data_IF_089672795176
#
_entry.id   IF_089672795176
#
_cell.length_a   1.000
_cell.length_b   1.000
_cell.length_c   1.000
_cell.angle_alpha   90.00
_cell.angle_beta   90.00
_cell.angle_gamma   90.00
#
_symmetry.space_group_name_H-M   'P 1'
#
loop_
_entity.id
_entity.type
_entity.pdbx_description
1 polymer ?
#
# COMPACT_ATOMS: atom_id res chain seq x y z
N UNK A 1 0.18 -3.17 15.92
CA UNK A 1 1.53 -2.31 16.57
C UNK A 1 1.46 -1.35 17.74
N UNK A 2 2.20 -1.36 18.66
CA UNK A 2 2.33 -0.94 19.96
C UNK A 2 3.92 -0.36 19.77
N UNK A 3 3.82 0.57 20.72
CA UNK A 3 4.98 1.25 21.34
C UNK A 3 5.61 0.74 22.78
N UNK A 4 6.58 -0.02 23.05
CA UNK A 4 6.95 -0.39 24.49
C UNK A 4 7.94 -0.25 24.86
N UNK A 5 8.77 0.83 26.10
CA UNK A 5 10.04 1.16 26.40
C UNK A 5 10.40 1.65 24.73
N UNK A 6 9.94 2.87 24.51
CA UNK A 6 10.94 3.12 23.05
C UNK A 6 11.36 2.12 22.14
N UNK A 7 10.61 0.71 22.41
CA UNK A 7 10.44 0.10 21.30
C UNK A 7 9.11 -0.27 20.06
N UNK A 8 9.34 -0.60 19.23
CA UNK A 8 7.80 -1.19 18.21
C UNK A 8 8.05 -2.46 19.14
N UNK A 9 6.76 -2.96 18.84
CA UNK A 9 6.31 -4.19 19.20
C UNK A 9 4.92 -4.55 18.00
N UNK A 10 5.38 -5.85 17.31
CA UNK A 10 4.14 -6.02 16.49
C UNK A 10 3.43 -6.93 17.38
N UNK A 11 2.68 -6.99 17.04
CA UNK A 11 1.22 -8.11 17.70
C UNK A 11 0.38 -8.40 17.19
N UNK A 12 -0.53 -8.94 16.98
CA UNK A 12 -1.87 -9.53 16.28
C UNK A 12 -1.83 -10.28 14.79
N UNK A 13 -0.77 -11.43 15.12
CA UNK A 13 -0.57 -12.20 14.43
C UNK A 13 -1.40 -13.52 13.97
N UNK A 14 -3.02 -13.74 14.24
CA UNK A 14 -4.04 -14.68 14.08
C UNK A 14 -3.96 -14.85 12.58
N UNK A 15 -3.57 -13.91 11.48
CA UNK A 15 -4.06 -14.05 10.19
C UNK A 15 -2.22 -14.12 9.23
N UNK A 16 -1.51 -14.21 10.01
CA UNK A 16 -0.15 -14.57 9.22
C UNK A 16 -0.56 -15.80 8.52
N UNK A 17 0.50 -15.69 6.75
CA UNK A 17 1.18 -16.81 6.19
C UNK A 17 2.37 -16.37 5.64
N UNK A 18 2.65 -17.14 4.55
CA UNK A 18 4.00 -17.41 4.45
C UNK A 18 3.81 -16.91 2.79
N UNK A 19 4.95 -16.07 2.21
CA UNK A 19 4.93 -15.46 1.25
C UNK A 19 6.37 -14.41 0.73
N UNK A 20 6.18 -13.85 -0.22
CA UNK A 20 7.33 -12.40 -0.86
C UNK A 20 7.16 -11.58 1.09
N UNK A 21 8.35 -11.63 1.18
CA UNK A 21 7.88 -9.80 2.27
C UNK A 21 7.77 -9.23 1.87
N UNK A 22 7.82 -8.74 0.39
CA UNK A 22 7.39 -7.22 0.05
C UNK A 22 5.87 -7.27 -0.66
N UNK A 23 5.17 -8.19 -0.21
CA UNK A 23 3.75 -8.65 -0.22
C UNK A 23 2.70 -7.91 0.94
N UNK A 24 3.57 -7.88 2.31
CA UNK A 24 3.17 -7.36 3.12
C UNK A 24 2.84 -5.45 2.71
N UNK A 25 3.27 -4.91 1.67
CA UNK A 25 2.96 -3.80 1.37
C UNK A 25 1.76 -3.42 0.63
N UNK A 26 0.94 -4.81 0.15
CA UNK A 26 -0.33 -4.31 -0.16
C UNK A 26 -1.14 -3.51 0.09
N UNK A 27 -1.10 -3.21 1.44
CA UNK A 27 -1.87 -2.05 1.96
C UNK A 27 -1.63 -0.76 2.54
N UNK A 28 -0.53 -0.81 1.53
CA UNK A 28 0.03 0.96 1.68
C UNK A 28 -0.71 2.04 1.46
N UNK A 29 -1.90 1.77 0.43
CA UNK A 29 -2.82 2.44 -0.58
C UNK A 29 -3.90 3.20 0.61
N UNK A 30 -3.76 2.63 2.38
CA UNK A 30 -4.72 3.04 3.32
C UNK A 30 -3.07 4.70 3.10
N UNK A 31 -2.37 4.31 3.79
CA UNK A 31 -1.35 5.28 3.88
C UNK A 31 -0.83 5.89 3.47
N UNK A 32 -1.14 5.81 2.14
CA UNK A 32 -1.37 6.98 0.75
C UNK A 32 -2.33 7.61 0.75
N UNK A 33 -3.74 7.01 0.93
CA UNK A 33 -4.95 8.13 0.49
C UNK A 33 -4.62 8.87 1.78
N UNK A 34 -4.43 8.77 3.01
CA UNK A 34 -3.69 9.42 4.27
C UNK A 34 -2.75 10.70 4.30
N UNK A 35 -1.34 10.56 3.56
CA UNK A 35 -0.46 10.65 3.31
C UNK A 35 0.64 10.13 2.40
N UNK A 36 0.54 10.79 1.25
CA UNK A 36 2.52 10.61 0.48
C UNK A 36 2.97 10.10 1.00
N UNK A 37 3.50 11.05 1.82
CA UNK A 37 4.83 11.38 2.91
C UNK A 37 4.82 10.24 3.35
N UNK A 38 4.16 10.09 4.32
CA UNK A 38 3.78 8.84 5.19
C UNK A 38 4.26 7.51 4.93
N UNK A 39 3.37 7.13 3.16
CA UNK A 39 3.92 5.94 2.92
C UNK A 39 5.04 5.87 2.31
N UNK A 40 5.61 7.12 1.76
CA UNK A 40 6.97 6.93 0.76
C UNK A 40 8.03 7.07 2.01
N UNK A 41 7.95 7.76 3.34
CA UNK A 41 8.51 7.40 4.25
C UNK A 41 8.78 5.79 4.95
N UNK A 42 7.48 4.71 4.97
CA UNK A 42 7.81 3.71 5.57
C UNK A 42 8.50 3.05 4.10
N UNK A 43 8.34 3.12 2.92
CA UNK A 43 9.18 2.31 1.52
C UNK A 43 10.51 2.85 1.78
N UNK A 44 11.00 3.76 2.18
CA UNK A 44 12.11 4.20 2.03
C UNK A 44 12.77 4.09 3.36
N UNK A 45 12.62 3.80 4.36
CA UNK A 45 12.54 3.28 5.73
C UNK A 45 13.45 1.76 5.50
N UNK A 46 11.78 1.24 5.08
CA UNK A 46 12.02 -0.51 4.62
C UNK A 46 13.30 -0.69 3.73
N UNK A 47 13.53 0.08 2.68
CA UNK A 47 14.67 -0.48 1.88
C UNK A 47 16.23 0.56 2.22
N UNK A 48 16.25 1.20 2.87
CA UNK A 48 16.98 2.05 3.56
C UNK A 48 17.47 3.45 2.34
N UNK A 49 16.68 3.70 1.70
CA UNK A 49 16.82 4.43 0.06
C UNK A 49 15.44 4.49 -0.25
N UNK A 50 15.88 4.23 -1.79
CA UNK A 50 15.42 4.10 -3.13
C UNK A 50 14.72 2.63 -3.37
N UNK A 51 13.49 1.97 -2.89
CA UNK A 51 13.47 0.83 -3.33
C UNK A 51 13.36 0.50 -4.94
N UNK A 52 13.88 -0.63 -5.41
CA UNK A 52 14.45 -1.26 -7.06
C UNK A 52 13.60 -1.41 -7.13
N UNK A 53 13.12 -1.35 -8.61
CA UNK A 53 12.12 -1.35 -9.58
C UNK A 53 11.47 -2.61 -9.62
N UNK A 54 11.82 -3.70 -9.30
CA UNK A 54 11.39 -5.16 -9.26
C UNK A 54 10.58 -4.88 -7.79
N UNK A 55 10.56 -4.32 -6.99
CA UNK A 55 9.56 -3.96 -5.49
C UNK A 55 8.32 -3.62 -6.36
N UNK A 56 8.67 -2.25 -7.10
CA UNK A 56 7.94 -0.91 -7.72
C UNK A 56 6.46 -2.44 -8.55
N UNK A 57 6.98 -2.93 -9.45
CA UNK A 57 6.08 -4.63 -10.21
C UNK A 57 5.61 -5.14 -9.62
N UNK A 58 6.44 -5.55 -8.47
CA UNK A 58 5.73 -6.43 -7.76
C UNK A 58 4.53 -5.96 -6.74
N UNK A 59 5.10 -4.60 -6.32
CA UNK A 59 3.43 -4.06 -5.07
C UNK A 59 2.26 -3.61 -5.94
N UNK A 60 2.61 -2.87 -7.21
CA UNK A 60 1.46 -2.82 -8.64
C UNK A 60 0.24 -4.24 -8.48
N UNK A 61 1.34 -5.20 -8.95
CA UNK A 61 0.87 -6.59 -9.13
C UNK A 61 -0.08 -7.10 -7.44
N UNK A 62 0.61 -6.88 -6.40
CA UNK A 62 0.10 -7.13 -5.00
C UNK A 62 -1.02 -6.23 -4.74
N UNK A 63 -1.01 -4.93 -4.95
CA UNK A 63 -2.09 -3.71 -4.59
C UNK A 63 -3.67 -4.31 -5.70
N UNK A 64 -3.02 -4.12 -6.88
CA UNK A 64 -4.04 -4.87 -8.07
C UNK A 64 -5.00 -5.88 -7.78
N UNK A 65 -4.03 -6.90 -7.19
CA UNK A 65 -4.90 -7.84 -6.55
C UNK A 65 -5.81 -7.93 -5.60
N UNK A 66 -5.03 -7.52 -4.39
CA UNK A 66 -5.50 -6.98 -3.29
C UNK A 66 -6.73 -5.82 -3.45
N UNK A 67 -7.15 -5.04 -4.06
CA UNK A 67 -7.99 -4.36 -4.54
C UNK A 67 -9.47 -4.99 -5.20
N UNK A 68 -9.01 -5.93 -6.35
CA UNK A 68 -10.38 -6.36 -6.78
C UNK A 68 -10.48 -7.64 -5.37
N UNK A 69 -9.81 -8.13 -4.58
CA UNK A 69 -10.51 -8.73 -3.68
C UNK A 69 -11.30 -8.04 -2.57
N UNK A 70 -11.06 -6.88 -2.09
CA UNK A 70 -11.05 -5.82 -1.32
C UNK A 70 -12.49 -5.63 -1.75
N UNK A 71 -13.38 -5.23 -3.10
CA UNK A 71 -14.24 -4.78 -3.13
C UNK A 71 -15.59 -5.89 -2.88
N UNK A 72 -15.07 -7.45 -3.49
CA UNK A 72 -15.76 -8.34 -3.19
C UNK A 72 -16.16 -8.98 -1.37
N UNK A 73 -14.59 -8.67 -0.81
CA UNK A 73 -14.94 -8.45 0.96
C UNK A 73 -15.95 -7.70 1.36
N UNK A 74 -16.23 -6.18 0.72
CA UNK A 74 -17.31 -5.50 1.09
C UNK A 74 -18.43 -5.83 1.00
N UNK A 75 -18.84 -6.84 0.09
CA UNK A 75 -20.12 -6.98 -0.80
C UNK A 75 -20.85 -7.46 0.58
N UNK A 76 -20.66 -8.32 1.66
CA UNK A 76 -21.50 -8.73 2.70
C UNK A 76 -21.43 -7.68 4.27
N UNK A 77 -21.12 -6.59 3.63
CA UNK A 77 -20.54 -5.53 4.98
C UNK A 77 -21.74 -4.55 4.18
N UNK A 78 -21.96 -4.55 3.08
CA UNK A 78 -22.66 -3.17 2.55
C UNK A 78 -22.66 -2.42 2.18
N UNK A 79 -23.29 -1.24 1.18
CA UNK A 79 -23.40 -0.17 0.15
C UNK A 79 -22.13 0.51 0.88
N UNK A 80 -21.69 1.55 2.20
CA UNK A 80 -20.72 1.95 2.09
C UNK A 80 -19.25 1.69 2.23
N UNK A 81 -19.29 0.24 2.77
CA UNK A 81 -17.79 -0.29 2.56
C UNK A 81 -17.51 -0.85 1.08
N UNK A 82 -18.49 -1.19 0.11
CA UNK A 82 -18.11 -0.99 -1.00
C UNK A 82 -17.96 0.14 -1.56
N UNK A 83 -18.55 1.37 -1.17
CA UNK A 83 -18.47 2.62 -2.03
C UNK A 83 -17.04 3.15 -1.21
N UNK A 84 -16.45 2.66 -0.49
CA UNK A 84 -15.19 2.79 0.12
C UNK A 84 -14.21 2.16 -0.59
N UNK A 85 -14.12 0.93 -0.75
CA UNK A 85 -13.31 -0.24 -1.74
C UNK A 85 -13.44 0.21 -2.93
N UNK A 86 -14.41 1.08 -3.99
CA UNK A 86 -14.65 1.31 -5.42
C UNK A 86 -13.45 3.12 -4.60
N UNK A 87 -14.44 3.67 -4.43
CA UNK A 87 -13.04 4.61 -4.63
C UNK A 87 -11.33 4.69 -3.97
N UNK A 88 -11.64 3.68 -3.36
CA UNK A 88 -9.41 2.84 -3.08
C UNK A 88 -9.54 2.87 -4.45
N UNK A 89 -10.22 1.54 -5.34
CA UNK A 89 -9.74 1.27 -6.89
C UNK A 89 -9.75 2.43 -7.87
N UNK A 90 -10.40 3.45 -7.82
CA UNK A 90 -10.21 4.45 -8.45
C UNK A 90 -8.56 5.51 -8.09
N UNK A 91 -8.27 5.63 -6.97
CA UNK A 91 -7.64 6.48 -6.46
C UNK A 91 -5.95 5.23 -6.86
N UNK A 92 -6.04 4.26 -6.80
CA UNK A 92 -5.18 2.75 -7.39
C UNK A 92 -5.09 3.26 -8.82
N UNK A 93 -5.81 3.28 -9.62
CA UNK A 93 -5.83 3.08 -10.91
C UNK A 93 -5.28 4.94 -11.13
N UNK A 94 -5.67 6.02 -10.72
CA UNK A 94 -4.63 7.06 -10.84
C UNK A 94 -3.50 7.06 -10.51
N UNK A 95 -3.14 6.58 -9.87
CA UNK A 95 -1.94 6.35 -9.32
C UNK A 95 -0.62 5.99 -10.12
N UNK A 96 -1.36 4.54 -10.44
CA UNK A 96 -0.29 3.50 -11.27
C UNK A 96 -0.53 3.95 -13.01
N UNK A 97 -1.48 5.07 -13.19
CA UNK A 97 -1.49 5.27 -14.57
C UNK A 97 -2.50 4.07 -15.45
N UNK A 98 -3.83 3.75 -15.07
CA UNK A 98 -4.10 2.54 -15.13
C UNK A 98 -3.79 1.26 -15.61
N UNK A 99 -2.50 1.47 -14.32
CA UNK A 99 -1.69 0.18 -14.46
C UNK A 99 -0.72 0.40 -15.52
N UNK A 100 -0.32 1.30 -16.25
CA UNK A 100 0.78 1.48 -17.28
C UNK A 100 1.82 1.61 -16.67
N UNK A 101 2.32 2.24 -15.67
CA UNK A 101 3.42 2.40 -14.74
C UNK A 101 3.39 1.77 -13.45
N UNK A 102 4.25 0.86 -12.74
CA UNK A 102 4.67 0.47 -11.83
C UNK A 102 5.12 1.05 -10.73
N UNK A 103 5.45 2.48 -10.67
CA UNK A 103 5.33 3.44 -9.65
C UNK A 103 4.79 4.44 -9.58
N UNK A 104 3.89 4.76 -8.23
CA UNK A 104 2.66 5.06 -8.25
C UNK A 104 3.32 6.30 -7.95
N UNK A 105 2.48 7.26 -8.56
CA UNK A 105 2.44 8.72 -8.58
C UNK A 105 3.02 9.69 -6.93
N UNK A 106 2.31 8.99 -6.00
CA UNK A 106 2.22 9.56 -4.72
C UNK A 106 4.03 9.01 -4.44
N UNK A 107 4.57 8.51 -4.71
CA UNK A 107 5.93 8.27 -4.52
C UNK A 107 6.69 9.11 -5.62
N UNK A 108 6.77 9.16 -6.94
CA UNK A 108 7.40 10.34 -7.33
C UNK A 108 6.93 11.84 -7.14
N UNK A 109 5.90 11.97 -7.08
CA UNK A 109 5.97 13.53 -6.35
C UNK A 109 6.61 13.67 -4.65
N UNK A 110 6.75 13.09 -3.96
CA UNK A 110 7.72 13.07 -2.59
C UNK A 110 9.02 12.89 -3.32
N UNK A 111 9.78 12.19 -4.24
CA UNK A 111 10.77 11.98 -4.87
C UNK A 111 11.36 13.54 -5.49
N UNK A 112 10.57 14.02 -6.09
CA UNK A 112 10.78 15.75 -6.28
C UNK A 112 11.23 16.36 -5.58
N UNK A 113 10.11 16.56 -4.45
CA UNK A 113 10.69 17.47 -3.44
C UNK A 113 11.82 17.05 -2.21
N UNK A 114 12.30 16.02 -2.52
CA UNK A 114 13.53 15.59 -1.47
C UNK A 114 14.67 15.84 -2.29
N UNK A 115 15.12 16.45 -3.50
CA UNK A 115 16.36 16.89 -4.39
C UNK A 115 15.94 18.47 -4.24
#
# INVERSE_FOLDING_TARGET
MMIENGKLVIIDFDRYDFGDPWEEFNRIVWCAQSSPHFATGQLNGYFGGEPPMEFFKLLALYIASNTLSSIYWAIPLGQNDIDIMMKQSQDVLMWYNDMQNPVPTWYQACKKMLK
#
